data_IF_437621008279
#
_entry.id   IF_437621008279
#
_cell.length_a   1.000
_cell.length_b   1.000
_cell.length_c   1.000
_cell.angle_alpha   90.00
_cell.angle_beta   90.00
_cell.angle_gamma   90.00
#
_symmetry.space_group_name_H-M   'P 1'
#
loop_
_entity.id
_entity.type
_entity.pdbx_description
1 polymer ?
#
# COMPACT_ATOMS: atom_id res chain seq x y z
N UNK A 1 -17.85 -11.91 14.00
CA UNK A 1 -17.35 -11.71 13.17
C UNK A 1 -15.87 -10.62 12.94
N UNK A 2 -14.77 -10.70 12.95
CA UNK A 2 -13.65 -9.90 13.27
C UNK A 2 -13.46 -9.22 11.61
N UNK A 3 -13.60 -8.31 12.12
CA UNK A 3 -13.91 -7.22 10.68
C UNK A 3 -12.13 -6.61 10.09
N UNK A 4 -11.84 -7.13 9.52
CA UNK A 4 -10.50 -7.10 8.80
C UNK A 4 -10.64 -6.39 7.36
N UNK A 5 -9.66 -4.89 8.36
CA UNK A 5 -9.04 -3.85 7.05
C UNK A 5 -8.57 -3.88 6.35
N UNK A 6 -9.05 -3.95 5.24
CA UNK A 6 -7.82 -3.98 3.62
C UNK A 6 -7.05 -2.73 3.62
N UNK A 7 -5.60 -3.30 3.85
CA UNK A 7 -4.91 -1.77 3.63
C UNK A 7 -3.96 -1.86 2.50
N UNK A 8 -4.49 -0.32 1.49
CA UNK A 8 -3.64 -1.07 0.11
C UNK A 8 -1.98 0.34 0.43
N UNK A 9 -1.44 -0.43 -0.16
CA UNK A 9 0.34 0.55 -0.30
C UNK A 9 0.64 0.58 -1.28
N UNK A 10 1.23 2.07 -1.98
CA UNK A 10 1.15 2.52 -3.37
C UNK A 10 2.39 3.11 -2.98
N UNK A 11 3.37 2.91 -3.79
CA UNK A 11 5.08 4.00 -3.84
C UNK A 11 5.40 3.31 -5.56
N UNK A 12 6.09 4.63 -6.41
CA UNK A 12 6.77 4.26 -7.26
C UNK A 12 7.83 3.21 -7.05
N UNK A 13 8.66 3.58 -6.23
CA UNK A 13 9.85 2.76 -5.62
C UNK A 13 9.48 1.50 -5.08
N UNK A 14 10.42 0.60 -6.34
CA UNK A 14 10.01 -0.43 -6.44
C UNK A 14 10.62 -1.52 -5.41
N UNK A 15 12.07 -0.79 -4.63
CA UNK A 15 12.42 -0.83 -3.82
C UNK A 15 12.05 -0.35 -2.27
N UNK A 16 11.11 0.61 -2.43
CA UNK A 16 10.83 0.43 -0.96
C UNK A 16 9.12 -0.31 -0.71
N UNK A 17 8.61 -0.72 -1.88
CA UNK A 17 7.74 -1.48 -1.81
C UNK A 17 8.30 -3.01 -1.49
N UNK A 18 9.04 -3.56 -1.55
CA UNK A 18 10.18 -4.77 -1.50
C UNK A 18 10.29 -4.22 0.08
N UNK A 19 10.76 -3.21 1.05
CA UNK A 19 11.16 -3.17 2.21
C UNK A 19 9.98 -3.08 3.03
N UNK A 20 9.18 -2.96 2.54
CA UNK A 20 7.85 -2.67 3.45
C UNK A 20 6.93 -4.21 2.99
N UNK A 21 6.96 -4.89 1.86
CA UNK A 21 6.65 -6.30 2.32
C UNK A 21 7.16 -7.05 2.80
N UNK A 22 8.70 -7.14 3.17
CA UNK A 22 9.54 -7.98 4.29
C UNK A 22 9.36 -7.77 5.37
N UNK A 23 8.66 -6.21 5.69
CA UNK A 23 8.14 -5.26 7.04
C UNK A 23 7.16 -6.54 7.62
N UNK A 24 5.77 -6.36 6.44
CA UNK A 24 4.53 -6.77 6.71
C UNK A 24 4.76 -8.15 7.01
N UNK A 25 5.15 -8.86 6.58
CA UNK A 25 5.59 -10.12 6.99
C UNK A 25 6.08 -10.49 7.78
N UNK A 26 7.15 -9.90 8.32
CA UNK A 26 7.87 -10.06 10.12
C UNK A 26 6.86 -10.04 10.73
N UNK A 27 5.85 -8.93 10.85
CA UNK A 27 5.04 -8.31 11.57
C UNK A 27 3.87 -9.28 11.52
N UNK A 28 3.72 -10.03 10.33
CA UNK A 28 2.06 -10.70 10.21
C UNK A 28 1.10 -9.90 9.78
N UNK A 29 0.98 -8.63 9.16
CA UNK A 29 0.40 -7.70 8.33
C UNK A 29 0.26 -7.65 7.34
N UNK A 30 -1.43 -7.99 6.89
CA UNK A 30 -1.60 -8.16 5.59
C UNK A 30 -1.85 -6.72 4.97
N UNK A 31 -1.35 -6.80 3.63
CA UNK A 31 -1.48 -5.27 3.13
C UNK A 31 -0.87 -5.72 1.81
N UNK A 32 -2.15 -5.25 1.04
CA UNK A 32 -1.74 -5.58 -0.83
C UNK A 32 -0.71 -3.72 -1.31
N UNK A 33 0.83 -4.63 -1.09
CA UNK A 33 1.51 -3.61 -1.81
C UNK A 33 1.52 -3.73 -3.53
N UNK A 34 1.51 -1.89 -3.89
CA UNK A 34 1.19 -1.94 -5.00
C UNK A 34 2.38 -0.78 -5.83
N UNK A 35 3.67 -1.33 -6.97
CA UNK A 35 4.16 -0.47 -6.88
C UNK A 35 3.68 0.56 -8.81
N UNK A 36 3.47 1.29 -8.24
CA UNK A 36 2.52 2.39 -9.14
C UNK A 36 2.84 4.06 -8.85
N UNK A 37 2.52 4.55 -10.28
CA UNK A 37 2.70 5.91 -10.22
C UNK A 37 1.48 6.82 -9.96
N UNK A 38 1.19 7.76 -8.40
CA UNK A 38 0.16 7.99 -7.90
C UNK A 38 -0.42 9.01 -9.36
N UNK A 39 0.54 9.52 -10.18
CA UNK A 39 -0.02 10.55 -11.27
C UNK A 39 -0.93 9.82 -12.17
N UNK A 40 -0.81 8.11 -12.79
CA UNK A 40 -1.74 7.23 -13.63
C UNK A 40 -2.47 6.03 -13.06
N UNK A 41 -2.19 6.32 -11.33
CA UNK A 41 -2.93 5.18 -10.86
C UNK A 41 -3.17 4.12 -11.89
N UNK A 42 -2.47 3.16 -12.77
CA UNK A 42 -3.04 2.25 -13.72
C UNK A 42 -3.13 1.06 -12.78
N UNK A 43 -2.86 0.66 -11.66
CA UNK A 43 -2.78 -0.77 -11.12
C UNK A 43 -3.78 -0.58 -9.57
N UNK A 44 -4.26 0.64 -9.37
CA UNK A 44 -4.68 0.74 -8.09
C UNK A 44 -6.46 0.73 -8.50
N UNK A 45 -7.47 0.75 -8.38
CA UNK A 45 -8.74 0.60 -8.58
C UNK A 45 -10.06 -0.17 -7.13
N UNK A 46 -10.70 1.18 -7.33
CA UNK A 46 -11.70 0.72 -6.45
C UNK A 46 -12.45 2.17 -5.45
N UNK A 47 -13.59 1.76 -4.46
CA UNK A 47 -13.31 2.78 -3.67
C UNK A 47 -12.80 2.70 -2.42
N UNK A 48 -11.86 3.74 -1.16
CA UNK A 48 -11.46 3.78 -0.53
C UNK A 48 -12.11 4.20 0.88
N UNK A 49 -12.14 4.11 1.75
CA UNK A 49 -12.93 4.73 3.08
C UNK A 49 -11.91 5.92 3.01
N UNK A 50 -10.85 5.83 3.51
CA UNK A 50 -9.50 6.52 3.79
C UNK A 50 -8.56 6.54 2.59
N UNK A 51 -8.27 7.77 1.83
CA UNK A 51 -6.99 7.76 1.26
C UNK A 51 -6.00 9.15 1.72
N UNK A 52 -4.75 8.22 2.05
CA UNK A 52 -3.48 8.96 2.40
C UNK A 52 -2.37 8.49 2.06
N UNK A 53 -2.05 10.07 1.81
CA UNK A 53 -0.58 10.88 1.55
C UNK A 53 0.08 11.17 2.06
N UNK A 54 1.71 10.60 2.00
CA UNK A 54 2.79 10.89 2.99
C UNK A 54 3.53 11.74 2.13
N UNK A 55 3.76 13.09 2.25
CA UNK A 55 5.52 13.30 1.40
C UNK A 55 5.98 13.85 2.44
N UNK A 56 7.73 13.79 2.15
CA UNK A 56 8.94 14.77 3.01
C UNK A 56 8.73 15.77 2.43
N UNK A 57 8.19 17.16 3.06
CA UNK A 57 8.64 18.39 2.18
C UNK A 57 9.58 18.72 2.87
#
# INVERSE_FOLDING_TARGET
>A
MAEFEIVNGLDFSSTAIQRARRRANVEGIEVQFIVDNLTDLQNASGTFDPLIGFGAG
#
